data_IF_283361486365
#
_entry.id   IF_283361486365
#
_cell.length_a   1.000
_cell.length_b   1.000
_cell.length_c   1.000
_cell.angle_alpha   90.00
_cell.angle_beta   90.00
_cell.angle_gamma   90.00
#
_symmetry.space_group_name_H-M   'P 1'
#
loop_
_entity.id
_entity.type
_entity.pdbx_description
1 polymer ?
#
# COMPACT_ATOMS: atom_id res chain seq x y z
N UNK A 1 4.22 6.29 16.62
CA UNK A 1 3.38 5.10 15.69
C UNK A 1 2.88 5.62 14.55
N UNK A 2 2.25 4.71 13.83
CA UNK A 2 2.12 5.02 12.00
C UNK A 2 0.77 5.39 12.12
N UNK A 3 -0.31 5.34 13.17
CA UNK A 3 -1.23 6.07 13.43
C UNK A 3 -1.60 7.01 15.13
N UNK A 4 -2.28 8.41 15.45
CA UNK A 4 -2.24 8.96 15.72
C UNK A 4 -2.96 8.26 16.83
N UNK A 5 -3.72 8.53 18.17
CA UNK A 5 -4.65 7.83 19.11
C UNK A 5 -5.72 7.88 18.61
N UNK A 6 -5.72 9.54 18.20
CA UNK A 6 -7.53 9.85 17.51
C UNK A 6 -7.79 9.26 15.87
N UNK A 7 -7.12 8.79 15.23
CA UNK A 7 -6.80 7.93 14.26
C UNK A 7 -7.33 6.32 14.59
N UNK A 8 -6.66 5.99 16.13
CA UNK A 8 -7.19 4.43 15.86
C UNK A 8 -8.50 4.49 16.73
N UNK A 9 -9.07 5.52 17.26
CA UNK A 9 -10.23 5.41 17.76
C UNK A 9 -11.21 5.82 16.91
N UNK A 10 -11.16 6.34 15.84
CA UNK A 10 -12.08 6.82 14.15
C UNK A 10 -12.10 5.64 14.01
N UNK A 11 -10.50 4.96 13.70
CA UNK A 11 -11.06 3.50 12.62
C UNK A 11 -11.69 2.43 13.64
N UNK A 12 -11.53 2.34 15.02
CA UNK A 12 -12.36 1.63 16.12
C UNK A 12 -13.61 1.54 15.92
N UNK A 13 -14.53 2.72 15.21
CA UNK A 13 -15.54 2.70 15.72
C UNK A 13 -16.44 2.48 14.43
N UNK A 14 -15.43 2.48 13.21
CA UNK A 14 -16.21 1.28 12.14
C UNK A 14 -15.56 0.31 11.68
N UNK A 15 -14.09 -0.63 12.53
CA UNK A 15 -13.55 -1.53 11.85
C UNK A 15 -14.40 -3.19 12.01
N UNK A 16 -15.60 -3.25 13.10
CA UNK A 16 -16.59 -3.98 13.52
C UNK A 16 -17.33 -4.06 11.85
N UNK A 17 -18.16 -2.99 11.38
CA UNK A 17 -18.51 -3.48 10.04
C UNK A 17 -18.00 -3.59 8.97
N UNK A 18 -16.13 -3.56 9.01
CA UNK A 18 -15.13 -4.20 7.85
C UNK A 18 -15.61 -5.15 8.34
N UNK A 19 -15.14 -5.59 9.33
CA UNK A 19 -14.47 -7.11 9.48
C UNK A 19 -15.73 -8.45 9.21
N UNK A 20 -16.96 -7.82 9.56
CA UNK A 20 -18.54 -8.60 9.37
C UNK A 20 -19.12 -8.57 7.88
N UNK A 21 -18.87 -7.17 7.31
CA UNK A 21 -18.78 -7.39 5.66
C UNK A 21 -17.91 -7.71 4.79
N UNK A 22 -16.49 -7.32 4.96
CA UNK A 22 -15.70 -7.40 4.08
C UNK A 22 -16.07 -6.89 2.54
N UNK A 23 -16.48 -6.00 3.52
CA UNK A 23 -17.47 -4.94 1.76
C UNK A 23 -16.22 -3.54 1.70
N UNK A 24 -16.00 -2.89 2.82
CA UNK A 24 -15.05 -1.87 3.21
C UNK A 24 -13.49 -2.40 3.66
N UNK A 25 -12.60 -1.84 3.68
CA UNK A 25 -11.15 -2.34 3.83
C UNK A 25 -10.22 -0.93 4.05
N UNK A 26 -9.18 -0.89 5.04
CA UNK A 26 -8.09 0.37 5.16
C UNK A 26 -6.75 -0.37 4.20
N UNK A 27 -6.92 1.09 3.25
CA UNK A 27 -5.69 1.36 2.20
C UNK A 27 -4.66 2.40 2.96
N UNK A 28 -4.14 2.77 1.78
CA UNK A 28 -3.54 3.34 1.47
C UNK A 28 -2.24 3.80 2.41
N UNK A 29 -1.74 4.62 2.68
CA UNK A 29 -0.46 5.50 3.46
C UNK A 29 -0.39 4.74 4.78
N UNK A 30 -1.48 5.10 5.67
CA UNK A 30 -1.84 4.68 7.27
C UNK A 30 -1.71 3.13 7.44
N UNK A 31 -2.38 2.40 6.28
CA UNK A 31 -2.47 0.94 6.39
C UNK A 31 -1.23 0.15 5.53
N UNK A 32 -0.46 0.87 4.92
CA UNK A 32 1.24 0.77 5.10
C UNK A 32 2.05 0.86 5.55
N UNK A 33 2.10 1.66 6.64
CA UNK A 33 2.80 2.53 7.74
C UNK A 33 2.38 1.60 8.55
N UNK A 34 1.66 1.30 9.51
CA UNK A 34 0.89 0.30 10.48
C UNK A 34 1.97 -1.37 9.99
N UNK A 35 1.73 -1.90 8.56
CA UNK A 35 2.16 -3.06 8.92
C UNK A 35 3.35 -3.00 8.54
N UNK A 36 3.82 -1.82 7.92
CA UNK A 36 5.58 -1.79 8.10
C UNK A 36 6.27 -1.22 9.34
N UNK A 37 5.59 -0.74 10.18
CA UNK A 37 5.98 -0.04 11.55
C UNK A 37 6.59 1.02 11.13
N UNK A 38 6.29 1.86 10.24
CA UNK A 38 7.26 3.27 9.49
C UNK A 38 7.19 4.23 10.49
N UNK A 39 8.26 4.95 11.25
CA UNK A 39 7.82 6.06 11.56
C UNK A 39 6.92 6.79 10.84
N UNK A 40 6.74 7.43 9.78
CA UNK A 40 6.11 8.54 8.84
C UNK A 40 4.62 8.02 9.30
N UNK A 41 3.74 9.04 9.78
CA UNK A 41 2.35 9.64 10.14
C UNK A 41 1.60 9.88 8.42
N UNK A 42 0.24 9.00 8.62
CA UNK A 42 0.04 9.60 7.16
C UNK A 42 -1.16 10.08 8.21
N UNK A 43 -1.59 11.30 7.02
CA UNK A 43 -2.55 12.31 7.90
C UNK A 43 -3.82 11.85 7.11
N UNK A 44 -4.52 10.91 6.77
CA UNK A 44 -5.82 10.20 5.87
C UNK A 44 -5.70 8.91 6.33
N UNK A 45 -6.86 8.62 6.28
CA UNK A 45 -7.47 6.62 6.50
C UNK A 45 -8.12 6.70 5.15
N UNK A 46 -7.55 6.10 4.11
CA UNK A 46 -8.32 5.42 2.86
C UNK A 46 -9.17 4.34 3.24
N UNK A 47 -10.48 4.20 2.61
CA UNK A 47 -11.08 3.04 2.92
C UNK A 47 -11.49 2.67 1.83
N UNK A 48 -11.29 1.54 1.53
CA UNK A 48 -11.08 0.60 -0.49
C UNK A 48 -12.70 0.18 -0.42
N UNK A 49 -12.95 0.21 -1.64
CA UNK A 49 -14.64 -0.74 -2.01
C UNK A 49 -14.32 -1.08 -3.45
N UNK A 50 -14.91 -2.42 -3.19
CA UNK A 50 -14.64 -3.12 -4.66
C UNK A 50 -15.98 -2.61 -5.26
N UNK A 51 -17.05 -2.03 -5.15
CA UNK A 51 -18.00 -2.20 -5.76
C UNK A 51 -18.60 -0.45 -5.02
N UNK A 52 -19.33 0.30 -6.18
CA UNK A 52 -20.18 1.60 -5.71
C UNK A 52 -21.24 1.10 -4.61
N UNK A 53 -21.76 0.24 -5.06
CA UNK A 53 -22.69 -0.36 -3.65
C UNK A 53 -22.51 -0.32 -2.51
N UNK A 54 -21.34 -0.81 -2.46
CA UNK A 54 -20.73 -1.19 -1.04
C UNK A 54 -20.24 -0.05 -0.60
N UNK A 55 -19.24 1.01 -1.55
CA UNK A 55 -19.56 2.53 -0.89
C UNK A 55 -20.43 3.16 -0.12
N UNK A 56 -21.50 3.29 -1.54
CA UNK A 56 -22.32 4.15 -0.88
C UNK A 56 -23.32 3.55 1.13
N UNK A 57 -23.45 2.12 0.85
CA UNK A 57 -23.97 1.35 1.12
C UNK A 57 -22.71 1.73 3.27
N UNK A 58 -21.53 1.55 2.98
CA UNK A 58 -20.45 1.81 3.63
C UNK A 58 -20.26 3.16 4.41
N UNK A 59 -20.26 4.30 3.42
CA UNK A 59 -20.42 5.73 3.69
C UNK A 59 -21.56 6.03 4.66
N UNK A 60 -22.77 5.44 4.73
CA UNK A 60 -24.08 5.66 5.26
C UNK A 60 -23.99 5.55 6.62
N UNK A 61 -23.43 3.89 6.54
CA UNK A 61 -23.84 3.01 8.01
C UNK A 61 -22.48 4.08 9.02
N UNK A 62 -21.26 4.38 8.63
CA UNK A 62 -20.09 4.78 8.94
C UNK A 62 -20.34 5.99 9.35
N UNK A 63 -21.16 7.06 8.79
CA UNK A 63 -21.43 8.56 9.12
C UNK A 63 -22.18 8.72 10.40
N UNK A 64 -23.58 7.38 10.00
CA UNK A 64 -24.41 7.45 11.46
C UNK A 64 -23.98 6.84 12.54
N UNK A 65 -22.69 5.80 12.41
CA UNK A 65 -22.14 5.27 13.69
C UNK A 65 -21.04 6.65 14.19
N UNK A 66 -20.46 7.55 13.41
CA UNK A 66 -19.78 8.40 13.98
C UNK A 66 -20.59 9.36 14.38
N UNK A 67 -21.57 9.86 14.04
CA UNK A 67 -22.49 10.98 14.54
C UNK A 67 -23.39 9.94 16.33
N UNK A 68 -23.41 9.25 16.03
CA UNK A 68 -23.95 7.98 17.19
C UNK A 68 -23.21 8.06 18.31
N UNK A 69 -22.08 8.63 17.68
CA UNK A 69 -20.41 8.72 18.83
C UNK A 69 -20.38 9.71 19.12
N UNK A 70 -21.14 10.94 19.01
CA UNK A 70 -20.50 12.18 19.05
C UNK A 70 -19.28 12.53 18.47
N UNK A 71 -19.09 12.10 17.43
CA UNK A 71 -18.17 12.86 16.65
C UNK A 71 -18.96 13.53 15.17
N UNK A 72 -17.99 15.18 14.97
CA UNK A 72 -18.67 16.17 14.13
C UNK A 72 -18.21 15.48 12.71
N UNK A 73 -18.85 15.11 11.41
CA UNK A 73 -18.56 14.55 10.05
C UNK A 73 -19.37 15.47 8.81
N UNK A 74 -17.93 16.42 8.73
CA UNK A 74 -17.93 17.50 7.62
C UNK A 74 -17.33 17.03 6.63
N UNK A 75 -18.05 16.76 5.43
CA UNK A 75 -18.11 16.16 4.30
C UNK A 75 -17.43 17.13 3.10
N UNK A 76 -16.14 17.00 2.51
CA UNK A 76 -15.51 18.45 1.93
C UNK A 76 -15.53 17.62 0.47
N UNK A 77 -15.80 16.56 0.54
CA UNK A 77 -15.79 16.14 -1.08
C UNK A 77 -16.99 14.78 -1.43
N UNK A 78 -18.21 15.07 -2.06
CA UNK A 78 -18.55 14.22 -2.83
C UNK A 78 -18.91 13.74 -4.01
N UNK A 79 -18.61 12.86 -5.20
CA UNK A 79 -18.49 12.41 -6.06
C UNK A 79 -18.88 10.79 -6.10
N UNK A 80 -19.54 10.31 -6.93
CA UNK A 80 -19.92 8.60 -7.17
C UNK A 80 -18.95 7.97 -7.08
N UNK A 81 -17.83 7.75 -7.09
CA UNK A 81 -16.57 6.75 -6.63
C UNK A 81 -15.86 7.23 -5.50
N UNK A 82 -16.50 8.48 -5.18
CA UNK A 82 -14.92 9.09 -4.19
C UNK A 82 -15.64 10.15 -3.27
N UNK A 83 -15.92 9.75 -1.62
CA UNK A 83 -16.41 10.74 -0.97
C UNK A 83 -15.11 10.82 0.24
N UNK A 84 -14.77 12.12 0.90
CA UNK A 84 -13.85 12.71 1.21
C UNK A 84 -14.59 13.65 2.53
N UNK A 85 -14.80 12.96 4.01
CA UNK A 85 -15.16 13.77 4.92
C UNK A 85 -13.69 13.89 6.00
N UNK A 86 -14.05 15.34 6.82
CA UNK A 86 -12.95 15.68 8.09
C UNK A 86 -14.19 14.70 9.04
N UNK A 87 -13.41 13.79 9.95
CA UNK A 87 -13.54 13.24 11.18
C UNK A 87 -13.27 14.27 12.19
N UNK A 88 -14.37 14.50 13.01
CA UNK A 88 -13.66 15.69 14.45
C UNK A 88 -14.46 14.85 15.87
N UNK A 89 -13.53 15.47 16.64
CA UNK A 89 -14.15 15.66 18.03
C UNK A 89 -13.01 15.46 19.33
N UNK A 90 -13.34 16.71 20.67
CA UNK A 90 -12.49 17.20 21.00
C UNK A 90 -11.60 18.09 20.46
N UNK A 91 -11.49 18.54 19.70
CA UNK A 91 -10.49 19.29 19.00
C UNK A 91 -9.54 18.86 17.91
N UNK A 92 -9.92 17.73 17.90
CA UNK A 92 -8.77 16.83 17.48
C UNK A 92 -9.57 16.01 15.98
N UNK A 93 -8.93 15.72 15.09
CA UNK A 93 -9.83 15.56 13.27
C UNK A 93 -8.62 14.81 12.91
N UNK A 94 -9.35 14.22 11.79
CA UNK A 94 -8.66 13.01 10.77
C UNK A 94 -9.74 13.17 9.46
N UNK A 95 -9.00 13.24 8.47
CA UNK A 95 -9.12 13.45 7.22
C UNK A 95 -9.39 11.67 6.67
N UNK A 96 -10.80 11.36 6.35
CA UNK A 96 -10.89 10.05 5.63
C UNK A 96 -11.76 10.06 4.28
N UNK A 97 -11.16 9.18 3.51
CA UNK A 97 -11.51 8.91 1.88
C UNK A 97 -12.32 7.59 2.13
N UNK A 98 -13.42 7.53 1.13
CA UNK A 98 -14.05 6.38 1.14
C UNK A 98 -14.19 6.41 -0.53
N UNK A 99 -13.30 5.41 -0.87
CA UNK A 99 -12.98 5.11 -2.37
C UNK A 99 -13.40 4.29 -3.25
N UNK A 100 -14.02 4.38 -4.24
CA UNK A 100 -14.35 3.05 -5.11
C UNK A 100 -13.03 2.74 -6.02
N UNK A 101 -12.49 1.62 -5.67
CA UNK A 101 -10.94 0.85 -6.17
C UNK A 101 -11.08 -0.28 -6.90
N UNK A 102 -10.39 -0.99 -7.84
CA UNK A 102 -10.18 -2.10 -8.38
C UNK A 102 -10.55 -3.03 -6.92
N UNK A 103 -11.35 -4.23 -7.80
CA UNK A 103 -11.26 -5.45 -6.86
C UNK A 103 -9.98 -6.26 -6.89
N UNK A 104 -9.31 -5.97 -7.87
CA UNK A 104 -8.47 -6.72 -8.51
C UNK A 104 -6.88 -6.69 -7.00
N UNK A 105 -6.54 -7.91 -6.91
CA UNK A 105 -5.46 -7.79 -5.63
C UNK A 105 -4.39 -9.49 -6.05
N UNK A 106 -3.50 -9.14 -5.27
CA UNK A 106 -2.69 -10.43 -5.29
C UNK A 106 -3.49 -11.50 -3.99
N UNK A 107 -3.30 -11.22 -2.83
CA UNK A 107 -3.77 -11.62 -1.61
C UNK A 107 -5.22 -11.31 -0.97
N UNK A 108 -6.21 -12.14 -0.20
CA UNK A 108 -6.66 -11.98 0.58
C UNK A 108 -6.85 -10.67 1.14
N UNK A 109 -8.01 -9.40 1.39
CA UNK A 109 -7.99 -9.03 2.87
C UNK A 109 -6.96 -9.47 3.58
N UNK A 110 -6.79 -8.78 4.43
CA UNK A 110 -5.70 -9.46 6.02
C UNK A 110 -6.45 -8.23 7.58
N UNK A 111 -6.71 -9.26 8.49
CA UNK A 111 -7.33 -8.28 9.76
C UNK A 111 -6.23 -8.02 10.70
N UNK A 112 -6.77 -6.30 11.00
CA UNK A 112 -6.18 -5.80 11.59
C UNK A 112 -6.25 -5.78 13.07
N UNK A 113 -5.60 -5.81 13.90
CA UNK A 113 -6.32 -5.17 15.26
C UNK A 113 -7.05 -3.65 15.22
N UNK A 114 -6.48 -3.07 14.95
CA UNK A 114 -6.76 -1.59 14.95
C UNK A 114 -7.45 -1.02 13.73
N UNK A 115 -7.52 -2.12 12.84
CA UNK A 115 -7.75 -1.07 11.68
C UNK A 115 -8.94 -1.78 11.13
N UNK A 116 -9.55 -2.73 11.83
CA UNK A 116 -10.44 -3.87 11.08
C UNK A 116 -9.89 -4.84 10.09
N UNK A 117 -10.02 -4.21 8.92
CA UNK A 117 -9.85 -5.14 7.35
C UNK A 117 -8.68 -4.37 7.05
N UNK A 118 -7.43 -4.48 6.20
CA UNK A 118 -6.98 -3.57 5.37
C UNK A 118 -6.46 -4.40 4.42
N UNK A 119 -5.90 -4.38 3.08
CA UNK A 119 -5.07 -4.90 2.27
C UNK A 119 -3.99 -5.37 2.86
N UNK A 120 -3.48 -6.60 1.95
CA UNK A 120 -2.05 -6.99 2.17
C UNK A 120 -1.31 -6.75 2.30
N UNK A 121 -0.48 -6.34 2.54
CA UNK A 121 1.41 -5.87 2.87
C UNK A 121 1.42 -5.54 1.42
N UNK A 122 2.05 -6.72 0.77
CA UNK A 122 1.77 -6.82 -0.78
C UNK A 122 1.33 -6.18 -1.68
N UNK A 123 -0.04 -5.97 -1.63
CA UNK A 123 -1.18 -5.27 -2.12
C UNK A 123 -0.85 -3.44 -2.41
N UNK A 124 -0.45 -3.57 -0.77
CA UNK A 124 -0.78 -1.87 -0.11
C UNK A 124 1.26 -1.32 -0.97
N UNK A 125 2.07 -2.02 -1.17
CA UNK A 125 3.24 -2.22 -1.81
C UNK A 125 3.18 -1.40 -2.93
N UNK A 126 2.58 -2.76 -3.59
CA UNK A 126 2.18 -2.66 -5.21
C UNK A 126 1.51 -1.52 -5.21
N UNK A 127 0.27 -0.98 -4.83
CA UNK A 127 -0.52 0.14 -5.05
C UNK A 127 0.40 1.15 -5.06
N UNK A 128 1.38 1.48 -3.42
CA UNK A 128 2.78 2.33 -3.70
C UNK A 128 3.14 2.46 -4.53
N UNK A 129 3.65 1.44 -5.33
CA UNK A 129 4.62 1.85 -6.39
C UNK A 129 3.85 2.15 -7.80
N UNK A 130 2.74 1.86 -8.24
CA UNK A 130 2.04 2.36 -8.74
C UNK A 130 1.16 4.52 -8.82
N UNK A 131 1.04 4.67 -7.64
CA UNK A 131 0.80 5.56 -6.71
C UNK A 131 2.36 6.62 -7.34
N UNK A 132 3.34 6.28 -6.80
CA UNK A 132 4.96 6.74 -6.60
C UNK A 132 4.96 7.51 -8.99
N UNK A 133 4.58 6.01 -9.63
CA UNK A 133 4.96 6.60 -10.87
C UNK A 133 3.71 7.34 -11.83
N UNK A 134 2.61 7.89 -10.67
CA UNK A 134 1.60 8.48 -11.40
C UNK A 134 1.80 9.98 -11.09
N UNK A 135 2.25 10.17 -9.49
CA UNK A 135 1.58 11.49 -8.93
C UNK A 135 3.35 12.67 -8.79
N UNK A 136 4.00 11.33 -8.41
CA UNK A 136 5.80 11.98 -7.85
C UNK A 136 5.56 12.69 -6.83
N UNK A 137 5.36 12.41 -5.29
CA UNK A 137 5.26 12.70 -4.30
C UNK A 137 6.45 12.37 -2.95
N UNK A 138 6.85 13.02 -2.11
CA UNK A 138 8.14 12.64 -1.65
C UNK A 138 7.55 11.30 -0.27
N UNK A 139 6.31 11.34 -0.18
CA UNK A 139 5.81 10.30 1.14
C UNK A 139 6.02 9.24 0.47
N UNK A 140 5.57 9.26 -1.02
CA UNK A 140 5.67 7.63 -2.05
C UNK A 140 7.07 7.32 -1.80
N UNK A 141 8.09 8.23 -2.24
CA UNK A 141 9.57 8.05 -1.76
C UNK A 141 10.13 6.89 -0.46
N UNK A 142 9.68 7.80 0.62
CA UNK A 142 9.90 7.17 1.55
C UNK A 142 9.20 5.99 1.94
N UNK A 143 7.48 5.94 1.82
CA UNK A 143 6.99 4.60 1.78
C UNK A 143 7.59 3.25 1.10
N UNK A 144 8.30 3.71 -0.04
CA UNK A 144 8.91 2.59 -1.20
C UNK A 144 10.05 2.06 -0.74
N UNK A 145 11.05 2.81 0.19
CA UNK A 145 11.91 2.65 0.85
C UNK A 145 11.59 1.13 1.68
N UNK A 146 10.81 2.22 2.83
CA UNK A 146 10.50 1.18 3.56
C UNK A 146 9.75 0.03 3.02
N UNK A 147 9.31 -0.11 2.38
CA UNK A 147 8.67 -1.37 0.88
C UNK A 147 9.81 -1.98 1.21
N UNK A 148 11.04 -1.62 0.59
CA UNK A 148 11.71 -2.27 -0.08
C UNK A 148 12.36 -3.11 1.40
N UNK A 149 12.23 -2.36 2.23
CA UNK A 149 13.48 -2.93 3.62
C UNK A 149 12.38 -4.03 4.32
N UNK A 150 11.37 -3.73 4.05
CA UNK A 150 10.22 -4.41 4.95
C UNK A 150 8.97 -5.70 4.25
N UNK A 151 8.98 -5.52 3.32
CA UNK A 151 7.90 -6.23 2.37
C UNK A 151 8.65 -7.35 1.33
N UNK A 152 9.61 -6.24 0.68
CA UNK A 152 9.55 -6.94 -1.06
C UNK A 152 10.68 -6.12 -1.44
N UNK A 153 12.13 -6.29 -2.29
CA UNK A 153 12.60 -5.56 -2.75
C UNK A 153 11.96 -4.89 -4.27
N UNK A 154 12.68 -3.50 -4.33
CA UNK A 154 12.22 -2.91 -5.42
C UNK A 154 11.22 -3.34 -6.58
N UNK A 155 12.55 -4.23 -7.15
CA UNK A 155 12.36 -4.85 -8.68
C UNK A 155 11.20 -5.50 -8.44
N UNK A 156 11.14 -6.44 -7.88
CA UNK A 156 9.66 -7.39 -6.95
C UNK A 156 8.66 -6.97 -7.47
N UNK A 157 8.60 -5.99 -6.14
CA UNK A 157 7.45 -5.30 -6.37
C UNK A 157 6.89 -4.22 -7.90
N UNK A 158 8.12 -3.89 -8.76
CA UNK A 158 7.53 -3.19 -10.05
C UNK A 158 7.26 -4.16 -11.17
N UNK A 159 7.62 -5.70 -10.89
CA UNK A 159 7.55 -6.51 -11.57
C UNK A 159 6.28 -6.78 -11.65
N UNK A 160 5.51 -7.25 -10.12
CA UNK A 160 4.36 -7.09 -9.80
C UNK A 160 3.53 -6.00 -10.35
N UNK A 161 3.71 -4.65 -9.93
CA UNK A 161 2.90 -3.63 -9.90
C UNK A 161 2.16 -3.88 -11.48
N UNK A 162 3.22 -3.85 -12.47
CA UNK A 162 2.37 -3.75 -13.98
C UNK A 162 1.00 -4.95 -13.94
N UNK A 163 1.09 -5.90 -13.31
CA UNK A 163 0.19 -6.81 -12.84
C UNK A 163 -1.25 -6.05 -12.86
N UNK A 164 -1.13 -4.94 -12.25
CA UNK A 164 -2.30 -4.44 -11.55
C UNK A 164 -2.76 -2.86 -12.88
N UNK A 165 -2.08 -2.81 -13.49
CA UNK A 165 -1.79 -1.79 -14.56
C UNK A 165 -1.76 -2.30 -15.63
N UNK A 166 -1.86 -2.81 -16.48
CA UNK A 166 -1.38 -3.59 -18.22
C UNK A 166 -0.71 -2.21 -18.81
N UNK A 167 -1.62 -0.76 -18.49
CA UNK A 167 -0.65 0.38 -19.41
C UNK A 167 0.81 0.57 -18.76
N UNK A 168 1.37 -0.31 -18.05
CA UNK A 168 2.85 -0.09 -17.60
C UNK A 168 3.74 -1.37 -17.14
N UNK A 169 5.14 -1.34 -18.36
CA UNK A 169 5.83 -2.79 -17.98
C UNK A 169 6.69 -2.46 -16.98
N UNK A 170 7.74 -3.21 -16.00
CA UNK A 170 8.38 -3.27 -15.27
C UNK A 170 9.04 -2.48 -15.41
N UNK A 171 9.72 -2.46 -16.57
CA UNK A 171 10.96 -1.62 -16.50
C UNK A 171 10.72 0.00 -17.22
N UNK A 172 9.42 0.09 -17.27
CA UNK A 172 8.82 1.67 -17.60
C UNK A 172 8.51 2.00 -15.95
N UNK A 173 8.15 1.20 -15.15
CA UNK A 173 7.64 1.19 -14.01
C UNK A 173 9.15 2.13 -13.02
N UNK A 174 10.70 0.82 -13.42
CA UNK A 174 11.24 1.32 -12.60
C UNK A 174 12.55 2.98 -13.46
N UNK A 175 11.90 3.05 -14.57
CA UNK A 175 12.32 3.99 -15.18
C UNK A 175 12.15 5.83 -14.82
N UNK A 176 10.56 5.19 -14.30
CA UNK A 176 9.75 6.52 -13.95
C UNK A 176 10.32 6.43 -12.70
N UNK A 177 10.34 5.44 -11.75
CA UNK A 177 10.74 5.51 -10.50
C UNK A 177 12.11 6.53 -10.27
N UNK A 178 13.13 5.98 -11.03
CA UNK A 178 14.36 6.31 -11.38
C UNK A 178 14.62 8.44 -11.49
N UNK A 179 13.62 8.26 -12.29
CA UNK A 179 13.52 10.21 -12.85
C UNK A 179 12.92 11.08 -11.37
N UNK A 180 12.31 10.71 -10.99
CA UNK A 180 11.28 11.63 -9.90
C UNK A 180 11.36 11.36 -8.29
N UNK A 181 12.61 10.67 -8.01
CA UNK A 181 13.21 10.89 -6.71
C UNK A 181 14.08 11.53 -6.48
N UNK A 182 14.18 13.33 -7.07
CA UNK A 182 14.50 14.52 -5.86
C UNK A 182 14.55 15.05 -5.17
N UNK A 183 14.22 14.99 -3.90
CA UNK A 183 13.56 15.44 -2.33
C UNK A 183 14.67 15.70 -2.23
N UNK A 184 14.31 17.33 -1.62
CA UNK A 184 15.55 17.89 -0.63
C UNK A 184 14.99 17.56 0.65
N UNK A 185 15.86 18.13 1.68
CA UNK A 185 15.78 17.95 2.84
C UNK A 185 14.52 18.43 3.54
N UNK A 186 14.24 19.78 2.78
CA UNK A 186 13.00 20.88 2.87
C UNK A 186 11.63 20.20 2.39
N UNK A 187 11.58 19.25 1.40
CA UNK A 187 10.03 18.40 1.21
C UNK A 187 9.87 17.55 2.14
N UNK A 188 11.21 16.53 2.74
CA UNK A 188 10.95 15.39 3.52
C UNK A 188 10.70 16.02 4.84
N UNK A 189 11.00 16.91 5.50
CA UNK A 189 10.55 17.76 6.81
C UNK A 189 9.34 18.13 6.68
N UNK A 190 8.53 18.41 5.95
CA UNK A 190 7.55 18.64 5.35
C UNK A 190 6.49 17.78 6.10
N UNK A 191 6.94 16.40 5.74
CA UNK A 191 6.51 15.21 5.81
C UNK A 191 5.99 14.73 7.87
N UNK A 192 5.38 14.43 8.39
CA UNK A 192 4.93 14.08 9.37
C UNK A 192 5.65 12.81 10.03
N UNK A 193 6.43 12.98 11.22
CA UNK A 193 7.37 11.87 11.42
C UNK A 193 6.96 11.33 13.26
N UNK A 194 6.84 10.41 13.77
CA UNK A 194 7.15 9.63 14.99
C UNK A 194 8.48 9.52 15.16
N UNK A 195 8.96 10.98 15.57
CA UNK A 195 10.27 11.59 15.64
C UNK A 195 10.93 12.62 14.84
N UNK A 196 12.31 12.27 14.81
CA UNK A 196 13.35 13.33 14.29
C UNK A 196 12.73 12.86 12.84
N UNK A 197 12.65 13.42 11.27
CA UNK A 197 13.23 13.33 10.33
C UNK A 197 14.25 13.11 9.70
N UNK A 198 13.68 11.58 8.94
CA UNK A 198 15.31 11.12 8.56
C UNK A 198 16.12 11.64 7.51
N UNK A 199 17.13 11.90 7.65
CA UNK A 199 18.01 12.42 6.82
C UNK A 199 17.92 12.13 5.08
N UNK A 200 17.66 13.07 4.31
CA UNK A 200 17.36 13.10 2.71
C UNK A 200 18.68 12.92 2.46
N UNK A 201 19.76 12.83 2.46
CA UNK A 201 21.00 12.47 1.96
C UNK A 201 21.28 10.71 2.07
N UNK A 202 20.49 10.40 3.12
CA UNK A 202 20.57 8.91 3.85
C UNK A 202 19.76 8.21 2.36
N UNK A 203 18.14 8.78 2.16
CA UNK A 203 17.18 8.27 1.66
C UNK A 203 17.63 8.17 0.17
N UNK A 204 18.16 9.22 -0.43
CA UNK A 204 18.75 9.31 -1.27
C UNK A 204 19.57 8.40 -2.15
N UNK A 205 20.52 8.22 -1.08
CA UNK A 205 21.64 6.78 -1.14
C UNK A 205 21.23 5.52 -1.19
N UNK A 206 20.21 5.38 -0.51
CA UNK A 206 19.49 4.00 -0.27
C UNK A 206 18.80 3.79 -1.46
N UNK A 207 17.53 4.65 -1.86
CA UNK A 207 17.05 5.01 -3.36
C UNK A 207 17.72 4.29 -4.23
N UNK A 208 19.04 4.74 -4.75
CA UNK A 208 19.84 4.77 -5.72
C UNK A 208 20.55 3.16 -5.67
N UNK A 209 20.80 2.54 -4.48
CA UNK A 209 21.08 1.75 -4.00
C UNK A 209 19.80 0.47 -4.16
N UNK A 210 18.86 1.12 -4.19
CA UNK A 210 17.56 -0.21 -4.61
C UNK A 210 17.74 0.00 -5.76
N UNK A 211 17.46 0.76 -6.88
CA UNK A 211 17.54 0.82 -8.04
C UNK A 211 18.33 0.18 -8.99
N UNK A 212 19.16 0.22 -8.59
CA UNK A 212 20.38 -0.66 -9.09
C UNK A 212 20.19 -1.87 -8.65
N UNK A 213 19.89 -2.48 -7.90
CA UNK A 213 19.40 -3.89 -7.52
C UNK A 213 18.34 -4.28 -8.43
N UNK A 214 16.74 -3.33 -8.58
CA UNK A 214 15.86 -3.80 -8.98
C UNK A 214 16.28 -4.04 -10.64
N UNK A 215 17.07 -3.73 -11.45
CA UNK A 215 17.15 -3.68 -12.62
C UNK A 215 17.13 -4.93 -13.14
N UNK A 216 18.59 -5.65 -12.55
CA UNK A 216 18.95 -7.05 -12.89
C UNK A 216 18.05 -7.90 -12.28
N UNK A 217 17.21 -7.72 -11.47
CA UNK A 217 15.47 -8.89 -11.07
C UNK A 217 15.18 -8.54 -11.54
N UNK A 218 14.55 -7.51 -12.18
CA UNK A 218 13.92 -7.25 -13.45
C UNK A 218 14.28 -8.12 -14.71
N UNK A 219 15.50 -8.08 -15.05
CA UNK A 219 15.30 -8.50 -16.19
C UNK A 219 16.36 -10.29 -16.15
N UNK A 220 16.11 -11.02 -14.95
CA UNK A 220 16.43 -11.95 -14.96
C UNK A 220 15.29 -13.30 -15.01
N UNK A 221 13.77 -12.49 -14.62
CA UNK A 221 12.22 -12.46 -14.24
C UNK A 221 12.28 -13.35 -15.51
N UNK A 222 11.22 -14.76 -15.43
CA UNK A 222 10.69 -14.96 -16.88
C UNK A 222 9.28 -14.04 -17.40
N UNK A 223 9.45 -13.93 -18.33
CA UNK A 223 8.92 -12.89 -18.98
C UNK A 223 7.15 -13.51 -19.13
N UNK A 224 7.22 -14.79 -19.68
CA UNK A 224 5.83 -15.33 -19.06
C UNK A 224 5.33 -15.00 -17.84
N UNK A 225 5.55 -14.81 -16.65
CA UNK A 225 5.68 -14.38 -15.63
C UNK A 225 4.99 -13.08 -15.00
N UNK A 226 5.48 -12.01 -15.80
CA UNK A 226 5.84 -10.51 -15.34
C UNK A 226 4.10 -10.66 -14.99
N UNK A 227 4.15 -9.52 -14.04
CA UNK A 227 2.72 -8.67 -13.42
C UNK A 227 2.39 -9.88 -12.27
N UNK A 228 2.83 -10.78 -11.97
CA UNK A 228 2.66 -11.72 -10.82
C UNK A 228 3.56 -11.77 -9.49
N UNK A 229 3.35 -11.42 -8.54
CA UNK A 229 4.04 -12.01 -6.80
C UNK A 229 5.07 -13.14 -7.30
N UNK A 230 6.15 -12.86 -6.57
CA UNK A 230 7.17 -13.28 -6.53
C UNK A 230 7.46 -14.18 -5.22
N UNK A 231 7.54 -15.83 -5.34
CA UNK A 231 6.99 -16.23 -3.70
C UNK A 231 8.47 -17.23 -3.64
N UNK A 232 8.68 -17.51 -2.04
CA UNK A 232 9.24 -18.80 -1.88
C UNK A 232 8.49 -19.94 -2.18
N UNK A 233 9.35 -21.29 -2.21
CA UNK A 233 7.87 -22.37 -2.43
C UNK A 233 7.15 -22.58 -1.13
N UNK A 234 7.80 -22.02 -0.04
CA UNK A 234 6.85 -22.34 1.16
C UNK A 234 5.17 -21.07 0.67
N UNK A 235 5.65 -20.31 0.03
CA UNK A 235 4.61 -19.45 -0.09
C UNK A 235 5.06 -17.54 0.51
N UNK A 236 6.20 -17.71 1.19
CA UNK A 236 6.25 -16.38 1.63
C UNK A 236 6.98 -15.27 0.72
N UNK A 237 6.85 -14.12 0.93
CA UNK A 237 7.49 -12.97 -0.49
C UNK A 237 8.82 -13.82 -0.59
N UNK A 238 9.32 -13.39 -1.82
CA UNK A 238 10.96 -14.05 -2.14
C UNK A 238 11.56 -12.33 -1.96
N UNK A 239 12.59 -12.70 -1.11
CA UNK A 239 13.54 -11.48 -0.71
C UNK A 239 14.88 -11.26 -1.48
N UNK A 240 15.11 -12.28 -1.66
CA UNK A 240 16.76 -12.86 -1.99
C UNK A 240 17.33 -11.41 -3.37
N UNK A 241 18.35 -11.62 -3.53
CA UNK A 241 18.62 -10.55 -4.63
C UNK A 241 19.04 -11.28 -5.56
N UNK A 242 19.25 -10.48 -6.92
CA UNK A 242 19.35 -11.19 -8.29
C UNK A 242 20.18 -12.86 -8.29
N UNK A 243 21.51 -12.97 -7.34
CA UNK A 243 21.88 -14.09 -7.33
C UNK A 243 21.33 -15.07 -6.65
N UNK A 244 20.72 -14.85 -5.83
CA UNK A 244 19.65 -15.14 -5.29
C UNK A 244 18.63 -15.80 -5.70
N UNK A 245 17.47 -15.17 -6.94
CA UNK A 245 16.84 -15.37 -7.55
C UNK A 245 17.24 -16.40 -8.59
N UNK A 246 18.74 -16.17 -9.37
CA UNK A 246 18.95 -17.07 -10.49
C UNK A 246 18.89 -18.00 -10.01
N UNK A 247 19.90 -18.55 -8.51
CA UNK A 247 19.42 -19.95 -8.04
C UNK A 247 18.14 -20.60 -7.48
N UNK A 248 17.19 -19.73 -6.71
CA UNK A 248 15.99 -20.30 -6.22
C UNK A 248 15.51 -20.64 -7.90
N UNK A 249 15.37 -20.07 -8.80
CA UNK A 249 14.48 -20.29 -10.47
C UNK A 249 15.48 -21.57 -10.73
N UNK A 250 16.41 -21.77 -10.92
CA UNK A 250 17.72 -22.93 -11.42
C UNK A 250 16.58 -23.81 -10.60
N UNK A 251 16.65 -23.82 -9.14
CA UNK A 251 16.51 -24.68 -8.31
C UNK A 251 15.12 -25.09 -8.25
N UNK A 252 14.07 -24.27 -9.19
CA UNK A 252 12.44 -24.52 -8.79
C UNK A 252 11.98 -23.98 -7.61
N UNK A 253 12.75 -23.35 -6.47
CA UNK A 253 12.56 -23.11 -5.66
C UNK A 253 11.57 -21.60 -5.43
N UNK A 254 11.21 -21.07 -6.81
CA UNK A 254 10.61 -19.99 -6.60
C UNK A 254 8.82 -20.27 -7.54
N UNK A 255 7.72 -19.73 -6.82
CA UNK A 255 6.40 -19.83 -7.26
C UNK A 255 5.91 -18.36 -7.40
N UNK A 256 4.97 -17.98 -8.45
CA UNK A 256 4.63 -17.20 -9.43
C UNK A 256 3.04 -16.93 -9.08
N UNK A 257 2.84 -16.04 -8.10
CA UNK A 257 1.27 -16.05 -7.79
C UNK A 257 0.39 -14.79 -8.50
N UNK A 258 -0.48 -15.27 -9.52
CA UNK A 258 -1.38 -14.18 -10.27
C UNK A 258 -2.05 -13.79 -8.93
N UNK A 259 -2.40 -12.10 -9.53
CA UNK A 259 -3.35 -11.45 -9.00
C UNK A 259 -4.57 -11.85 -9.54
N UNK A 260 -6.07 -11.89 -8.64
CA UNK A 260 -7.44 -12.07 -9.38
C UNK A 260 -8.21 -11.12 -8.69
N UNK A 261 -9.86 -11.01 -9.07
CA UNK A 261 -10.72 -10.18 -8.27
C UNK A 261 -10.80 -11.19 -6.80
N UNK A 262 -10.49 -10.16 -6.07
CA UNK A 262 -10.81 -10.08 -4.61
C UNK A 262 -9.41 -10.98 -3.99
N UNK A 263 -8.39 -11.57 -4.54
CA UNK A 263 -7.62 -11.84 -4.11
C UNK A 263 -7.17 -13.48 -4.37
N UNK A 264 -6.53 -14.09 -3.81
CA UNK A 264 -6.38 -15.51 -3.76
C UNK A 264 -4.73 -15.99 -2.81
N UNK A 265 -5.14 -17.09 -2.18
CA UNK A 265 -4.20 -17.74 -1.38
C UNK A 265 -3.52 -18.34 -2.92
N UNK A 266 -2.07 -18.32 -2.37
CA UNK A 266 -0.78 -18.97 -3.14
C UNK A 266 -1.34 -20.31 -3.31
N UNK A 267 -1.25 -20.99 -4.51
CA UNK A 267 -1.07 -22.47 -4.92
C UNK A 267 -0.03 -22.91 -4.55
N UNK A 268 0.51 -23.49 -3.10
CA UNK A 268 2.04 -24.35 -3.18
C UNK A 268 2.60 -25.77 -3.46
N UNK A 269 1.17 -25.88 -4.41
CA UNK A 269 1.26 -27.55 -4.53
C UNK A 269 1.11 -27.63 -6.66
N UNK A 270 2.49 -28.05 -7.01
CA UNK A 270 1.90 -27.90 -8.14
C UNK A 270 2.70 -29.36 -8.51
#
# INVERSE_FOLDING_TARGET
MALTAFQRDACRIIAANRTETGESYVAGGAALNAVTVSPRVSHDIDLFHDTQEALEATWRADRDLFAGNAYQVDVLRERVSFIEARISKGGQSVLMQWVRDSAYRFFPLVRHEELGVILHPFDLATNKMLAAVGRLEVRDWVDLIRCHESIQPLGFLAWAACGKDPGFSPQMILAQAARSSHYSATEVAELEFDGPPPDAGALSRAWHRMLAKAEPIVSVLPYAEVGKCVLNADGTLFRGDVVGLHDALANGNVRFHAGRIRGALPQLVG
#
